data_IF_392794831035
#
_entry.id   IF_392794831035
#
_cell.length_a   1.000
_cell.length_b   1.000
_cell.length_c   1.000
_cell.angle_alpha   90.00
_cell.angle_beta   90.00
_cell.angle_gamma   90.00
#
_symmetry.space_group_name_H-M   'P 1'
#
loop_
_entity.id
_entity.type
_entity.pdbx_description
1 polymer ?
#
# COMPACT_ATOMS: atom_id res chain seq x y z
N UNK A 1 -13.94 11.17 -1.38
CA UNK A 1 -13.80 10.01 -1.09
C UNK A 1 -12.01 10.26 -0.77
N UNK A 2 -11.90 10.17 0.14
CA UNK A 2 -10.41 10.77 0.59
C UNK A 2 -9.59 9.32 0.95
N UNK A 3 -8.66 8.72 0.27
CA UNK A 3 -8.08 7.76 0.69
C UNK A 3 -7.75 7.61 2.21
N UNK A 4 -7.30 6.64 2.82
CA UNK A 4 -7.10 6.65 4.17
C UNK A 4 -5.69 6.50 4.03
N UNK A 5 -4.75 6.95 4.72
CA UNK A 5 -3.56 7.23 4.80
C UNK A 5 -2.80 6.39 5.98
N UNK A 6 -1.53 5.82 5.95
CA UNK A 6 -0.58 4.91 6.13
C UNK A 6 0.31 5.03 6.65
N UNK A 7 1.40 5.19 7.99
CA UNK A 7 1.94 6.27 8.51
C UNK A 7 3.21 4.81 8.89
N UNK A 8 2.75 3.62 9.14
CA UNK A 8 3.27 2.55 9.62
C UNK A 8 3.34 2.47 11.13
N UNK A 9 2.23 2.29 12.15
CA UNK A 9 1.74 1.98 13.39
C UNK A 9 2.48 0.80 13.50
N UNK A 10 2.80 0.85 14.80
CA UNK A 10 3.63 -0.73 15.02
C UNK A 10 2.26 -1.67 15.66
N UNK A 11 0.96 -1.39 15.80
CA UNK A 11 -0.29 -1.81 15.90
C UNK A 11 -0.69 -3.11 14.74
N UNK A 12 -0.88 -4.09 14.51
CA UNK A 12 -1.18 -4.71 13.81
C UNK A 12 -2.66 -4.58 13.34
N UNK A 13 -3.69 -4.24 14.43
CA UNK A 13 -4.81 -3.97 14.17
C UNK A 13 -5.27 -2.53 13.53
N UNK A 14 -4.10 -1.88 13.59
CA UNK A 14 -4.56 -0.67 12.95
C UNK A 14 -4.02 -0.55 10.99
N UNK A 15 -3.21 -1.74 11.29
CA UNK A 15 -2.32 -2.16 9.94
C UNK A 15 -4.12 -2.62 9.21
N UNK A 16 -4.26 -4.01 10.11
CA UNK A 16 -6.07 -4.72 9.24
C UNK A 16 -6.56 -3.62 9.08
N UNK A 17 -7.49 -2.68 9.44
CA UNK A 17 -8.22 -1.62 9.56
C UNK A 17 -8.16 -1.11 8.12
N UNK A 18 -6.74 -0.12 8.34
CA UNK A 18 -5.78 0.40 6.92
C UNK A 18 -6.32 -0.21 5.61
N UNK A 19 -5.65 -1.92 5.76
CA UNK A 19 -5.89 -2.09 4.65
C UNK A 19 -7.97 -2.66 3.88
N UNK A 20 -8.54 -3.15 4.86
CA UNK A 20 -9.82 -3.26 4.87
C UNK A 20 -10.00 -1.97 4.01
N UNK A 21 -9.92 -0.76 4.88
CA UNK A 21 -10.51 0.31 4.57
C UNK A 21 -10.25 0.82 3.13
N UNK A 22 -9.21 0.64 2.97
CA UNK A 22 -8.20 1.42 1.29
C UNK A 22 -9.12 0.13 0.12
N UNK A 23 -9.19 -1.30 0.42
CA UNK A 23 -9.64 -2.16 0.03
C UNK A 23 -11.19 -1.89 -1.18
N UNK A 24 -11.72 -1.67 0.05
CA UNK A 24 -13.11 -0.94 -0.33
C UNK A 24 -13.27 0.33 -1.22
N UNK A 25 -12.62 1.04 -0.95
CA UNK A 25 -12.24 1.63 -2.24
C UNK A 25 -11.61 1.59 -3.28
N UNK A 26 -10.46 1.31 -3.92
CA UNK A 26 -9.91 -0.09 -4.27
C UNK A 26 -11.11 -0.80 -5.43
N UNK A 27 -12.02 -1.34 -4.70
CA UNK A 27 -12.73 -2.39 -5.12
C UNK A 27 -14.14 -1.61 -5.71
N UNK A 28 -14.74 -0.63 -5.25
CA UNK A 28 -15.73 0.63 -5.55
C UNK A 28 -15.20 0.94 -6.98
N UNK A 29 -13.78 1.24 -7.15
CA UNK A 29 -13.16 1.99 -8.37
C UNK A 29 -12.87 0.66 -9.62
N UNK A 30 -12.88 -0.14 -9.19
CA UNK A 30 -12.89 -1.31 -9.82
C UNK A 30 -11.71 -1.53 -10.56
N UNK A 31 -10.42 -1.49 -9.52
CA UNK A 31 -9.04 -1.10 -10.49
C UNK A 31 -9.24 -2.92 -10.49
N UNK A 32 -7.84 -3.14 -11.75
CA UNK A 32 -6.84 -4.13 -11.69
C UNK A 32 -6.39 -4.48 -10.23
N UNK A 33 -5.82 -5.88 -9.83
CA UNK A 33 -4.70 -6.39 -9.12
C UNK A 33 -3.73 -4.99 -8.91
N UNK A 34 -2.75 -4.81 -10.18
CA UNK A 34 -1.71 -3.87 -10.25
C UNK A 34 -1.75 -2.56 -9.86
N UNK A 35 -3.49 -1.97 -10.38
CA UNK A 35 -3.79 -0.74 -10.21
C UNK A 35 -3.74 -0.72 -8.42
N UNK A 36 -4.52 -1.60 -8.07
CA UNK A 36 -4.47 -1.20 -6.68
C UNK A 36 -3.43 -1.34 -5.56
N UNK A 37 -2.73 -2.32 -6.02
CA UNK A 37 -0.89 -2.06 -5.86
C UNK A 37 -0.35 -0.81 -6.06
N UNK A 38 -0.94 -0.01 -7.20
CA UNK A 38 0.02 1.12 -7.28
C UNK A 38 -0.70 2.39 -6.56
N UNK A 39 -2.00 2.01 -6.36
CA UNK A 39 -2.84 3.16 -5.41
C UNK A 39 -2.73 2.65 -4.02
N UNK A 40 -2.78 1.88 -3.74
CA UNK A 40 -2.28 1.84 -2.26
C UNK A 40 -1.24 1.96 -1.74
N UNK A 41 0.15 1.53 -2.54
CA UNK A 41 1.38 2.56 -2.25
C UNK A 41 1.46 4.19 -1.89
N UNK A 42 0.98 4.86 -2.96
CA UNK A 42 0.54 6.30 -3.35
C UNK A 42 -0.03 6.72 -1.54
N UNK A 43 -1.14 5.99 -0.87
CA UNK A 43 -1.82 5.86 0.25
C UNK A 43 -0.67 5.52 1.19
N UNK A 44 0.67 5.17 1.58
CA UNK A 44 1.60 4.98 2.07
C UNK A 44 2.47 6.41 2.81
N UNK A 45 2.20 6.54 3.94
CA UNK A 45 3.45 7.85 4.58
C UNK A 45 4.69 7.76 5.03
N UNK A 46 5.44 8.69 5.30
CA UNK A 46 6.79 8.28 6.28
C UNK A 46 7.50 6.80 6.52
N UNK A 47 7.27 6.03 7.20
CA UNK A 47 8.43 4.74 7.42
C UNK A 47 7.32 3.94 6.64
N UNK A 48 6.23 3.79 5.91
CA UNK A 48 5.35 2.70 5.62
C UNK A 48 5.69 3.37 4.20
N UNK A 49 5.91 4.01 3.84
CA UNK A 49 6.42 5.02 2.44
C UNK A 49 7.92 4.56 1.84
N UNK A 50 8.81 4.62 3.01
CA UNK A 50 10.33 4.11 3.18
C UNK A 50 11.13 2.56 2.80
N UNK A 51 9.82 2.46 3.95
CA UNK A 51 9.69 0.63 3.73
C UNK A 51 9.33 -0.22 2.38
N UNK A 52 8.21 0.55 1.74
CA UNK A 52 7.34 -0.09 0.74
C UNK A 52 8.24 0.45 -0.76
N UNK A 53 9.68 1.75 -0.82
CA UNK A 53 10.41 2.19 -1.52
C UNK A 53 11.01 0.58 -1.77
N UNK A 54 11.98 0.91 -0.72
CA UNK A 54 13.08 -0.63 -0.36
C UNK A 54 12.19 -1.93 -0.84
N UNK A 55 11.21 -2.49 -0.46
CA UNK A 55 10.90 -3.67 -0.62
C UNK A 55 10.88 -3.81 -2.44
N UNK A 56 10.21 -2.43 -3.00
CA UNK A 56 10.16 -2.59 -4.90
C UNK A 56 11.48 -2.52 -5.09
N UNK A 57 12.91 -1.90 -4.96
CA UNK A 57 14.05 -2.22 -5.23
C UNK A 57 14.58 -3.10 -5.20
N UNK A 58 14.40 -4.20 -4.14
CA UNK A 58 14.41 -5.25 -3.85
C UNK A 58 14.10 -6.35 -4.74
N UNK A 59 12.39 -6.42 -5.01
CA UNK A 59 12.15 -6.81 -6.12
C UNK A 59 12.85 -6.36 -7.85
N UNK A 60 12.66 -5.19 -7.66
CA UNK A 60 13.66 -5.03 -9.18
C UNK A 60 14.82 -5.81 -9.26
N UNK A 61 15.22 -5.85 -8.39
CA UNK A 61 17.01 -6.54 -8.40
C UNK A 61 16.59 -7.89 -8.51
N UNK A 62 15.49 -8.78 -8.01
CA UNK A 62 15.36 -9.77 -7.89
C UNK A 62 14.68 -10.26 -9.30
N UNK A 63 14.12 -9.42 -9.86
CA UNK A 63 12.99 -10.03 -11.04
C UNK A 63 14.00 -9.70 -12.49
N UNK A 64 16.13 -9.23 -11.98
CA UNK A 64 16.44 -9.03 -13.30
C UNK A 64 17.71 -10.55 -13.21
N UNK A 65 17.03 -11.59 -12.48
CA UNK A 65 18.40 -13.03 -12.87
C UNK A 65 16.51 -13.70 -13.50
#
# INVERSE_FOLDING_TARGET
MKAPEFEGPTNPIAADNWLIDIQVILDFMRLTEQEKVLCASFALKKDARHWWMTVQMRRDVLAMD
#
